data_IF_765263678088
#
_entry.id   IF_765263678088
#
_cell.length_a   1.000
_cell.length_b   1.000
_cell.length_c   1.000
_cell.angle_alpha   90.00
_cell.angle_beta   90.00
_cell.angle_gamma   90.00
#
_symmetry.space_group_name_H-M   'P 1'
#
loop_
_entity.id
_entity.type
_entity.pdbx_description
1 polymer ?
#
# COMPACT_ATOMS: atom_id res chain seq x y z
N UNK A 1 -9.57 44.72 -37.36
CA UNK A 1 -8.62 45.18 -36.34
C UNK A 1 -8.40 44.93 -34.75
N UNK A 2 -6.96 44.31 -35.18
CA UNK A 2 -6.98 43.13 -33.61
C UNK A 2 -6.49 44.63 -32.88
N UNK A 3 -7.96 44.35 -31.24
CA UNK A 3 -7.33 45.37 -30.24
C UNK A 3 -7.74 44.81 -29.27
N UNK A 4 -7.17 44.90 -28.07
CA UNK A 4 -6.74 44.12 -27.17
C UNK A 4 -6.49 45.39 -25.63
N UNK A 5 -7.62 45.15 -24.95
CA UNK A 5 -7.62 45.98 -23.11
C UNK A 5 -6.70 45.69 -22.12
N UNK A 6 -5.49 46.48 -22.02
CA UNK A 6 -4.81 46.17 -20.99
C UNK A 6 -5.06 46.73 -19.79
N UNK A 7 -6.43 46.90 -19.26
CA UNK A 7 -6.23 47.82 -18.17
C UNK A 7 -6.85 45.98 -17.01
N UNK A 8 -6.76 45.25 -17.49
CA UNK A 8 -6.89 43.50 -16.45
C UNK A 8 -5.57 42.77 -17.04
N UNK A 9 -4.45 43.27 -16.92
CA UNK A 9 -2.98 42.27 -16.92
C UNK A 9 -2.70 41.51 -15.55
N UNK A 10 -3.37 41.75 -14.78
CA UNK A 10 -2.74 41.05 -13.28
C UNK A 10 -1.21 41.22 -13.16
N UNK A 11 -0.94 40.31 -12.86
CA UNK A 11 0.75 40.16 -12.48
C UNK A 11 1.45 39.93 -13.74
N UNK A 12 0.96 39.54 -14.81
CA UNK A 12 1.61 39.22 -16.00
C UNK A 12 2.08 40.63 -16.16
N UNK A 13 3.47 40.03 -17.01
CA UNK A 13 4.21 41.50 -18.43
C UNK A 13 3.18 41.76 -19.17
N UNK A 14 3.19 42.94 -19.87
CA UNK A 14 2.61 43.11 -21.04
C UNK A 14 2.90 42.44 -22.24
N UNK A 15 4.09 41.90 -22.43
CA UNK A 15 3.80 40.80 -23.65
C UNK A 15 3.14 39.48 -23.19
N UNK A 16 3.47 39.04 -22.15
CA UNK A 16 2.81 37.66 -21.69
C UNK A 16 1.35 37.97 -21.92
N UNK A 17 0.49 38.78 -21.51
CA UNK A 17 -0.33 38.86 -21.61
C UNK A 17 -0.92 39.48 -23.29
N UNK A 18 -0.45 40.05 -23.95
CA UNK A 18 -0.61 39.89 -25.65
C UNK A 18 -0.48 38.75 -25.77
N UNK A 19 0.65 38.27 -25.48
CA UNK A 19 0.53 36.58 -25.93
C UNK A 19 -0.39 35.54 -26.17
N UNK A 20 -0.89 35.90 -24.35
CA UNK A 20 -1.99 35.00 -24.16
C UNK A 20 -3.42 35.27 -24.98
N UNK A 21 -3.89 36.41 -25.17
CA UNK A 21 -4.71 37.37 -25.81
C UNK A 21 -4.98 36.74 -27.43
N UNK A 22 -3.63 36.80 -28.00
CA UNK A 22 -3.77 36.63 -29.37
C UNK A 22 -3.78 34.89 -29.64
N UNK A 23 -3.27 33.59 -28.71
CA UNK A 23 -3.34 32.67 -28.34
C UNK A 23 -4.54 32.02 -28.32
N UNK A 24 -5.68 32.78 -27.20
CA UNK A 24 -6.48 32.62 -27.21
C UNK A 24 -7.45 32.64 -27.86
N UNK A 25 -7.31 33.92 -29.46
CA UNK A 25 -7.99 34.15 -30.29
C UNK A 25 -7.74 33.00 -31.28
N UNK A 26 -6.63 32.41 -31.65
CA UNK A 26 -6.52 31.75 -32.17
C UNK A 26 -7.00 30.26 -32.07
N UNK A 27 -7.06 30.01 -30.37
CA UNK A 27 -7.45 28.73 -30.09
C UNK A 27 -9.07 28.51 -30.36
N UNK A 28 -9.69 30.02 -30.22
CA UNK A 28 -11.11 30.11 -30.27
C UNK A 28 -11.84 30.47 -31.59
N UNK A 29 -10.76 30.27 -32.41
CA UNK A 29 -11.21 30.59 -33.90
C UNK A 29 -11.74 31.71 -34.09
N UNK A 30 -10.93 33.09 -33.38
CA UNK A 30 -11.66 34.34 -33.30
C UNK A 30 -10.29 34.86 -34.88
N UNK A 31 -8.90 34.31 -34.78
CA UNK A 31 -8.20 34.35 -35.73
C UNK A 31 -8.14 32.89 -36.35
N UNK A 32 -8.80 32.97 -37.80
CA UNK A 32 -8.58 32.21 -38.73
C UNK A 32 -7.12 31.53 -39.39
N UNK A 33 -7.20 30.32 -39.58
CA UNK A 33 -6.22 29.66 -39.87
C UNK A 33 -5.44 30.66 -41.19
N UNK A 34 -4.37 30.38 -41.62
CA UNK A 34 -3.79 31.56 -42.81
C UNK A 34 -4.30 32.89 -42.38
N UNK A 35 -4.95 33.33 -41.78
CA UNK A 35 -5.05 34.48 -40.92
C UNK A 35 -4.04 35.53 -41.32
N UNK A 36 -3.59 36.68 -41.86
CA UNK A 36 -2.52 37.78 -41.29
C UNK A 36 -2.25 38.88 -40.20
N UNK A 37 -1.52 38.65 -39.70
CA UNK A 37 -1.59 39.43 -38.20
C UNK A 37 -0.60 40.99 -38.98
N UNK A 38 -0.73 41.75 -38.06
CA UNK A 38 -0.41 42.82 -38.25
C UNK A 38 0.86 42.75 -37.67
N UNK A 39 1.69 44.19 -38.81
CA UNK A 39 3.48 44.47 -38.47
C UNK A 39 3.42 44.37 -37.08
N UNK A 40 4.95 44.00 -36.44
CA UNK A 40 5.04 44.28 -35.36
C UNK A 40 5.09 46.04 -34.99
N UNK A 41 5.56 46.65 -35.39
CA UNK A 41 5.35 48.77 -35.48
C UNK A 41 3.84 48.96 -35.81
N UNK A 42 2.86 48.13 -36.86
CA UNK A 42 2.04 48.84 -37.14
C UNK A 42 0.91 48.36 -35.65
N UNK A 43 1.13 46.96 -35.16
CA UNK A 43 0.66 46.70 -33.80
C UNK A 43 0.69 47.57 -32.70
N UNK A 44 2.10 47.97 -32.43
CA UNK A 44 2.68 48.12 -31.60
C UNK A 44 2.09 49.93 -31.83
N UNK A 45 1.49 50.09 -32.47
CA UNK A 45 1.13 51.52 -32.75
C UNK A 45 -0.60 51.88 -32.45
N UNK A 46 -0.97 50.97 -32.81
CA UNK A 46 -2.70 50.34 -32.72
C UNK A 46 -2.79 50.56 -31.61
N UNK A 47 -1.93 49.42 -30.34
CA UNK A 47 -2.21 49.00 -29.53
C UNK A 47 -1.32 49.99 -27.62
N UNK A 48 -0.85 51.30 -29.09
CA UNK A 48 -0.07 52.19 -27.69
C UNK A 48 0.93 51.70 -27.04
N UNK A 49 1.64 50.55 -27.21
CA UNK A 49 2.81 49.69 -25.96
C UNK A 49 4.17 49.97 -26.99
N UNK A 50 4.82 48.88 -26.77
CA UNK A 50 6.42 49.12 -27.50
C UNK A 50 6.62 47.99 -28.19
N UNK A 51 7.45 48.54 -29.59
CA UNK A 51 7.71 47.48 -30.95
C UNK A 51 8.14 46.19 -30.30
N UNK A 52 8.79 46.05 -28.75
CA UNK A 52 9.82 45.21 -28.07
C UNK A 52 8.80 44.55 -27.35
N UNK A 53 7.56 45.06 -26.57
CA UNK A 53 6.85 44.06 -26.05
C UNK A 53 6.11 42.84 -27.13
N UNK A 54 5.22 43.47 -28.70
CA UNK A 54 4.76 43.02 -29.81
C UNK A 54 5.83 41.65 -30.23
N UNK A 55 6.91 42.37 -30.59
CA UNK A 55 8.22 41.38 -30.76
C UNK A 55 8.19 39.90 -29.92
N UNK A 56 8.55 40.03 -28.42
CA UNK A 56 8.65 39.45 -27.55
C UNK A 56 7.15 38.43 -27.65
N UNK A 57 6.30 38.99 -27.52
CA UNK A 57 4.58 38.09 -28.11
C UNK A 57 4.96 37.35 -29.36
N UNK A 58 5.04 37.49 -30.30
CA UNK A 58 5.22 37.22 -31.49
C UNK A 58 6.12 36.12 -31.85
N UNK A 59 7.56 36.25 -31.26
CA UNK A 59 8.40 35.27 -30.86
C UNK A 59 8.25 34.34 -30.36
N UNK A 60 7.32 34.33 -28.93
CA UNK A 60 6.84 33.54 -28.46
C UNK A 60 5.81 32.38 -29.02
N UNK A 61 4.97 32.58 -29.39
CA UNK A 61 3.88 32.23 -30.41
C UNK A 61 4.99 31.61 -31.51
N UNK A 62 5.75 32.12 -32.04
CA UNK A 62 6.55 31.61 -33.34
C UNK A 62 6.70 30.07 -32.72
N UNK A 63 7.75 30.44 -31.54
CA UNK A 63 8.45 29.19 -30.47
C UNK A 63 7.69 28.17 -30.55
N UNK A 64 5.84 28.37 -29.89
CA UNK A 64 5.06 27.45 -29.79
C UNK A 64 4.30 27.13 -31.22
N UNK A 65 4.54 27.56 -31.79
CA UNK A 65 3.90 27.01 -33.12
C UNK A 65 2.71 27.69 -33.86
N UNK A 66 1.90 28.52 -33.03
CA UNK A 66 0.81 29.20 -33.28
C UNK A 66 0.50 30.42 -34.43
N UNK A 67 1.95 30.90 -34.63
CA UNK A 67 1.95 32.00 -35.86
C UNK A 67 3.36 31.36 -36.92
N UNK A 68 3.79 31.89 -37.90
CA UNK A 68 4.86 31.57 -38.65
C UNK A 68 4.87 32.90 -39.85
N UNK A 69 6.10 32.93 -39.40
CA UNK A 69 6.84 34.17 -40.13
C UNK A 69 7.00 33.87 -41.91
N UNK A 70 6.97 34.62 -42.75
CA UNK A 70 6.70 35.09 -44.18
C UNK A 70 7.71 35.61 -44.62
N UNK A 71 8.77 35.67 -44.88
CA UNK A 71 9.86 36.59 -45.16
C UNK A 71 9.57 37.49 -46.32
N UNK A 72 9.48 38.76 -46.12
CA UNK A 72 9.08 39.94 -46.56
C UNK A 72 7.30 39.90 -46.65
N UNK A 73 6.96 38.87 -46.09
CA UNK A 73 5.38 38.95 -46.19
C UNK A 73 4.36 39.19 -44.74
N UNK A 74 5.29 39.01 -43.66
CA UNK A 74 4.82 39.31 -42.20
C UNK A 74 4.53 37.75 -41.57
N UNK A 75 3.69 37.72 -40.59
CA UNK A 75 3.68 36.70 -39.84
C UNK A 75 1.88 36.42 -40.09
N UNK A 76 1.84 34.89 -39.97
CA UNK A 76 0.50 34.11 -40.35
C UNK A 76 0.20 33.02 -39.11
N UNK A 77 -1.33 33.12 -39.08
CA UNK A 77 -1.69 32.09 -38.41
C UNK A 77 -1.34 30.48 -38.70
N UNK A 78 -0.96 29.56 -38.10
CA UNK A 78 -1.07 28.27 -38.38
C UNK A 78 -1.94 27.73 -38.31
N UNK A 79 -2.24 26.78 -39.38
CA UNK A 79 -3.28 25.99 -39.57
C UNK A 79 -3.25 24.61 -38.78
N UNK A 80 -3.97 24.68 -38.25
CA UNK A 80 -4.20 23.62 -37.12
C UNK A 80 -5.56 22.43 -37.33
N UNK A 81 -5.76 22.90 -38.97
CA UNK A 81 -6.83 21.54 -39.08
C UNK A 81 -6.89 20.51 -39.18
N UNK A 82 -7.15 19.66 -38.81
CA UNK A 82 -5.99 18.38 -38.41
C UNK A 82 -6.14 17.80 -36.93
N UNK A 83 -5.76 18.53 -36.06
CA UNK A 83 -5.24 18.06 -34.92
C UNK A 83 -6.32 18.47 -33.63
N UNK A 84 -7.46 19.27 -34.03
CA UNK A 84 -8.23 19.71 -33.34
C UNK A 84 -10.10 19.59 -33.97
N UNK A 85 -10.35 18.71 -34.11
CA UNK A 85 -11.63 18.40 -33.93
C UNK A 85 -11.61 18.42 -32.66
N UNK A 86 -12.33 19.67 -32.51
CA UNK A 86 -12.86 20.30 -31.09
C UNK A 86 -14.46 19.12 -30.82
N UNK A 87 -14.04 18.08 -30.51
CA UNK A 87 -15.34 17.49 -29.82
C UNK A 87 -15.48 18.10 -28.46
N UNK A 88 -16.21 19.49 -28.82
CA UNK A 88 -16.60 20.47 -27.69
C UNK A 88 -17.03 18.76 -26.38
N UNK A 89 -15.84 19.81 -25.53
CA UNK A 89 -16.03 18.73 -24.01
C UNK A 89 -17.53 18.84 -23.35
N UNK A 90 -17.78 17.32 -24.07
CA UNK A 90 -19.13 16.99 -23.27
C UNK A 90 -18.28 17.36 -22.06
N UNK A 91 -19.20 17.91 -20.63
CA UNK A 91 -19.19 18.05 -19.22
C UNK A 91 -18.87 16.42 -18.89
N UNK A 92 -17.69 16.41 -18.91
CA UNK A 92 -17.71 15.00 -17.89
C UNK A 92 -18.41 15.12 -16.21
N UNK A 93 -19.69 15.01 -17.34
CA UNK A 93 -20.74 14.46 -16.15
C UNK A 93 -20.32 13.03 -15.48
N UNK A 94 -19.69 13.52 -14.01
CA UNK A 94 -19.46 12.15 -13.23
C UNK A 94 -17.80 12.11 -13.15
N UNK A 95 -17.16 13.00 -12.74
CA UNK A 95 -16.34 12.91 -11.66
C UNK A 95 -16.95 11.27 -10.65
N UNK A 96 -16.45 10.17 -10.68
CA UNK A 96 -16.79 8.78 -9.82
C UNK A 96 -16.51 9.51 -8.71
N UNK A 97 -17.93 9.77 -7.77
CA UNK A 97 -17.97 10.34 -6.52
C UNK A 97 -16.82 9.14 -5.84
N UNK A 98 -15.49 10.18 -6.07
CA UNK A 98 -15.07 9.62 -4.40
C UNK A 98 -15.14 9.46 -3.05
N UNK A 99 -16.29 8.57 -2.51
CA UNK A 99 -16.97 8.03 -1.53
C UNK A 99 -15.90 7.90 -0.71
N UNK A 100 -15.34 9.06 0.05
CA UNK A 100 -14.93 9.08 1.35
C UNK A 100 -15.96 9.66 2.05
N UNK A 101 -17.12 9.44 2.32
CA UNK A 101 -17.86 9.46 3.12
C UNK A 101 -17.27 8.11 4.33
N UNK A 102 -16.71 9.67 5.47
CA UNK A 102 -16.43 8.88 6.77
C UNK A 102 -17.67 8.70 7.59
N UNK A 103 -18.14 7.67 7.57
CA UNK A 103 -19.37 7.54 8.75
C UNK A 103 -18.41 7.10 9.97
N UNK A 104 -18.76 7.86 10.51
CA UNK A 104 -18.05 8.23 12.36
C UNK A 104 -18.70 6.80 12.65
N UNK A 105 -18.48 5.77 12.77
CA UNK A 105 -18.78 4.09 13.35
C UNK A 105 -18.35 4.57 15.05
N UNK A 106 -18.89 3.79 16.12
CA UNK A 106 -18.70 4.12 17.28
C UNK A 106 -17.44 2.71 17.57
N UNK A 107 -17.69 2.16 16.42
CA UNK A 107 -16.76 0.92 16.40
C UNK A 107 -16.23 0.34 14.71
N UNK A 108 -15.07 0.21 14.02
CA UNK A 108 -14.86 -0.21 13.07
C UNK A 108 -14.02 -1.08 13.54
N UNK A 109 -14.28 -2.34 13.24
CA UNK A 109 -13.51 -3.30 13.39
C UNK A 109 -13.41 -4.24 12.07
N UNK A 110 -12.95 -3.44 10.64
CA UNK A 110 -12.96 -3.58 9.41
C UNK A 110 -11.32 -3.08 9.69
N UNK A 111 -10.89 -1.65 10.63
CA UNK A 111 -9.94 -0.93 10.56
C UNK A 111 -8.66 -1.84 10.79
N UNK A 112 -7.65 -1.59 10.52
CA UNK A 112 -6.40 -2.08 10.19
C UNK A 112 -5.48 -0.70 10.42
N UNK A 113 -5.97 0.21 10.91
CA UNK A 113 -4.75 1.35 11.74
C UNK A 113 -4.02 1.21 12.70
N UNK A 114 -3.11 1.97 13.08
CA UNK A 114 -2.13 2.05 14.22
C UNK A 114 -2.71 3.16 14.42
N UNK A 115 -2.58 3.60 15.68
CA UNK A 115 -3.43 4.45 16.87
C UNK A 115 -1.90 5.56 16.30
N UNK A 116 -2.53 7.29 16.33
CA UNK A 116 -1.45 7.93 16.14
C UNK A 116 -0.85 8.26 17.44
N UNK A 117 -1.37 7.99 18.31
CA UNK A 117 -1.02 8.07 19.81
C UNK A 117 0.37 6.85 20.26
N UNK A 118 0.51 5.81 19.24
CA UNK A 118 1.44 5.05 19.58
C UNK A 118 2.63 5.69 18.29
N UNK A 119 2.53 6.02 17.60
CA UNK A 119 3.80 6.10 16.75
C UNK A 119 4.52 7.33 17.30
N UNK A 120 5.85 6.82 17.80
CA UNK A 120 7.07 7.68 18.40
C UNK A 120 7.02 9.09 17.75
N UNK A 121 6.66 9.07 17.88
CA UNK A 121 6.85 10.90 16.74
C UNK A 121 7.71 12.09 17.36
N UNK A 122 8.03 11.82 18.52
CA UNK A 122 9.25 12.96 19.14
C UNK A 122 10.92 12.19 18.95
N UNK A 123 10.43 10.74 18.96
CA UNK A 123 11.57 10.23 18.57
C UNK A 123 12.12 10.22 17.03
N UNK A 124 10.99 9.65 16.60
CA UNK A 124 11.11 9.87 15.08
C UNK A 124 11.78 11.08 14.70
N UNK A 125 10.60 12.47 15.12
CA UNK A 125 11.34 13.83 14.54
C UNK A 125 13.22 13.89 14.95
N UNK A 126 13.38 13.93 15.90
CA UNK A 126 14.87 13.50 16.46
C UNK A 126 15.83 12.14 15.36
N UNK A 127 15.36 11.49 15.55
CA UNK A 127 15.98 10.56 14.10
C UNK A 127 16.13 11.16 13.28
N UNK A 128 14.91 11.84 12.46
CA UNK A 128 14.78 12.74 11.04
C UNK A 128 15.67 13.64 10.99
N UNK A 129 15.90 14.76 11.55
CA UNK A 129 16.91 16.24 11.75
C UNK A 129 18.36 15.25 11.89
N UNK A 130 18.41 14.51 13.04
CA UNK A 130 19.89 13.80 12.60
C UNK A 130 20.36 13.41 11.44
N UNK A 131 19.54 12.71 10.47
CA UNK A 131 19.99 12.43 9.09
C UNK A 131 20.25 12.90 8.30
N UNK A 132 18.99 14.84 8.33
CA UNK A 132 19.34 15.52 7.50
C UNK A 132 20.63 16.72 7.78
N UNK A 133 21.45 16.39 9.39
CA UNK A 133 22.49 16.58 9.38
C UNK A 133 23.74 16.36 8.41
N UNK A 134 23.31 14.70 9.22
CA UNK A 134 24.96 14.10 8.66
C UNK A 134 25.01 13.33 7.54
N UNK A 135 24.02 13.13 6.96
CA UNK A 135 23.82 11.91 5.56
C UNK A 135 23.64 13.08 4.41
N UNK A 136 23.59 14.15 4.58
CA UNK A 136 23.16 15.00 2.66
C UNK A 136 23.62 14.88 1.93
N UNK A 137 25.09 14.40 1.63
CA UNK A 137 25.05 13.49 0.11
C UNK A 137 24.58 11.81 0.24
N UNK A 138 24.17 11.41 0.86
CA UNK A 138 24.01 10.14 0.83
C UNK A 138 22.45 9.99 0.56
N UNK A 139 21.22 11.14 1.16
CA UNK A 139 20.16 11.47 1.07
C UNK A 139 19.52 11.77 -0.45
N UNK A 140 20.80 12.07 -1.21
CA UNK A 140 21.15 12.69 -2.61
C UNK A 140 21.01 12.02 -3.78
N UNK A 141 21.31 10.90 -3.36
CA UNK A 141 22.32 9.24 -3.93
C UNK A 141 20.71 8.59 -4.56
N UNK A 142 20.75 8.40 -5.40
CA UNK A 142 19.22 7.00 -5.55
C UNK A 142 20.17 6.01 -4.97
N UNK A 143 19.08 5.49 -3.93
CA UNK A 143 19.63 3.96 -3.77
C UNK A 143 19.19 3.21 -4.28
N UNK A 144 20.51 1.68 -3.99
CA UNK A 144 20.30 0.67 -4.96
C UNK A 144 19.00 -0.16 -4.99
N UNK A 145 18.51 -1.00 -6.05
CA UNK A 145 17.57 -1.84 -6.31
C UNK A 145 16.51 -2.39 -5.03
N UNK A 146 18.03 -2.87 -4.41
CA UNK A 146 17.75 -3.89 -2.67
C UNK A 146 17.15 -2.80 -1.52
N UNK A 147 17.76 -1.36 -1.82
CA UNK A 147 17.96 -0.57 -0.90
C UNK A 147 19.09 -0.43 -0.38
N UNK A 148 19.11 0.68 0.72
CA UNK A 148 20.69 1.29 1.13
C UNK A 148 20.85 -0.30 2.07
N UNK A 149 22.65 -0.61 2.11
CA UNK A 149 23.15 -1.06 2.95
C UNK A 149 23.15 -1.44 4.46
N UNK A 150 23.27 -0.39 4.52
CA UNK A 150 22.84 0.05 6.34
C UNK A 150 21.88 -0.48 7.22
N UNK A 151 20.51 0.19 6.21
CA UNK A 151 19.50 -0.57 6.73
C UNK A 151 19.06 -1.71 6.60
N UNK A 152 19.53 -2.48 5.52
CA UNK A 152 19.92 -4.31 5.18
C UNK A 152 20.33 -4.83 6.47
N UNK A 153 21.83 -4.02 7.00
CA UNK A 153 22.54 -4.62 8.00
C UNK A 153 21.79 -4.38 9.43
N UNK A 154 20.73 -3.53 9.54
CA UNK A 154 19.99 -3.03 10.69
C UNK A 154 18.83 -4.39 10.82
N UNK A 155 17.92 -4.38 9.95
CA UNK A 155 16.92 -5.73 9.74
C UNK A 155 17.97 -6.69 9.77
N UNK A 156 19.37 -7.27 9.35
CA UNK A 156 19.45 -8.56 9.54
C UNK A 156 19.76 -8.76 10.85
N UNK A 157 20.36 -7.93 11.64
CA UNK A 157 21.14 -7.51 13.35
C UNK A 157 19.75 -8.21 14.12
N UNK A 158 18.35 -7.17 13.50
CA UNK A 158 17.01 -7.33 14.10
C UNK A 158 16.55 -8.56 14.22
N UNK A 159 16.51 -9.22 12.87
CA UNK A 159 15.90 -10.42 12.77
C UNK A 159 17.12 -12.06 13.34
N UNK A 160 18.36 -11.69 13.23
CA UNK A 160 19.17 -12.45 14.05
C UNK A 160 18.51 -12.41 15.88
N UNK A 161 18.79 -10.99 16.60
CA UNK A 161 18.38 -11.18 17.82
C UNK A 161 16.78 -11.38 18.28
N UNK A 162 15.56 -11.12 16.97
CA UNK A 162 14.50 -11.16 17.47
C UNK A 162 13.49 -12.80 17.26
N UNK A 163 14.45 -13.08 15.57
CA UNK A 163 13.94 -14.40 15.35
C UNK A 163 14.72 -15.34 15.60
N UNK A 164 16.09 -15.11 15.31
CA UNK A 164 16.97 -16.37 15.57
C UNK A 164 16.73 -17.00 13.85
N UNK A 165 16.89 -16.00 13.05
CA UNK A 165 17.24 -15.62 11.82
C UNK A 165 18.76 -15.41 11.12
N UNK A 166 19.35 -16.06 10.31
CA UNK A 166 21.05 -15.90 10.45
C UNK A 166 20.77 -15.82 8.77
N UNK A 167 20.56 -14.43 8.08
CA UNK A 167 20.51 -13.85 6.55
C UNK A 167 21.37 -13.15 6.38
N UNK A 168 22.24 -12.77 5.12
CA UNK A 168 22.83 -11.42 4.70
C UNK A 168 22.74 -10.72 4.13
N UNK A 169 23.14 -9.26 4.50
CA UNK A 169 22.38 -7.66 3.88
C UNK A 169 21.78 -8.15 2.57
N UNK A 170 22.65 -8.76 1.78
CA UNK A 170 22.47 -8.88 0.42
C UNK A 170 21.30 -9.60 -0.09
N UNK A 171 20.90 -10.33 0.75
CA UNK A 171 19.58 -11.50 0.88
C UNK A 171 18.50 -10.16 0.89
N UNK A 172 18.64 -9.32 1.62
CA UNK A 172 17.21 -8.07 1.92
C UNK A 172 17.24 -7.28 0.79
N UNK A 173 16.11 -7.29 0.74
CA UNK A 173 15.34 -6.12 -0.94
C UNK A 173 14.06 -5.57 -0.03
N UNK A 174 14.35 -4.22 -0.09
CA UNK A 174 13.72 -3.22 0.89
C UNK A 174 12.56 -2.73 -0.52
N UNK A 175 11.04 -2.70 -0.22
CA UNK A 175 10.16 -2.19 -0.99
C UNK A 175 9.21 -0.90 -0.53
N UNK A 176 8.38 -0.42 -1.12
CA UNK A 176 7.67 0.69 -0.77
C UNK A 176 5.78 0.03 -0.37
N UNK A 177 6.23 -0.68 0.94
CA UNK A 177 4.80 -1.96 1.40
C UNK A 177 4.99 -3.18 0.23
N UNK A 178 4.80 -4.39 1.01
CA UNK A 178 4.12 -5.42 0.30
C UNK A 178 3.76 -5.75 -1.15
N UNK A 179 2.62 -5.17 -1.36
CA UNK A 179 1.98 -4.71 -2.66
C UNK A 179 3.40 -4.46 -3.71
N UNK A 180 4.03 -3.44 -3.79
CA UNK A 180 5.19 -3.61 -4.41
C UNK A 180 6.20 -5.38 -4.81
N UNK A 181 6.19 -5.41 -3.53
CA UNK A 181 7.56 -6.18 -2.97
C UNK A 181 6.87 -8.11 -3.97
N UNK A 182 5.54 -8.06 -4.22
CA UNK A 182 4.48 -9.18 -4.85
C UNK A 182 4.80 -8.68 -6.27
N UNK A 183 4.61 -7.63 -6.73
CA UNK A 183 4.84 -7.25 -8.44
C UNK A 183 6.51 -7.71 -8.61
N UNK A 184 7.57 -7.60 -7.84
CA UNK A 184 8.59 -8.05 -7.79
C UNK A 184 8.65 -9.13 -7.67
N UNK A 185 8.64 -9.91 -6.84
CA UNK A 185 8.54 -11.55 -7.05
C UNK A 185 7.56 -12.47 -8.09
N UNK A 186 6.55 -11.67 -8.37
CA UNK A 186 5.95 -12.26 -9.98
C UNK A 186 6.82 -11.93 -11.08
N UNK A 187 7.32 -10.89 -11.22
CA UNK A 187 8.32 -10.60 -12.04
C UNK A 187 9.56 -11.78 -11.88
N UNK A 188 10.24 -11.92 -10.95
CA UNK A 188 11.31 -12.69 -10.41
C UNK A 188 11.44 -14.18 -10.91
N UNK A 189 10.08 -14.60 -10.53
CA UNK A 189 9.43 -16.02 -10.49
C UNK A 189 8.83 -16.14 -11.69
N UNK A 190 8.22 -15.55 -12.17
CA UNK A 190 7.69 -15.46 -14.00
C UNK A 190 6.26 -15.89 -13.88
N UNK A 191 5.44 -15.25 -14.88
CA UNK A 191 3.98 -15.40 -14.82
C UNK A 191 3.15 -16.50 -15.21
N UNK A 192 4.11 -17.48 -15.86
CA UNK A 192 3.50 -19.05 -16.62
C UNK A 192 3.46 -19.93 -14.60
N UNK A 193 3.99 -19.57 -13.41
CA UNK A 193 3.93 -20.33 -12.94
C UNK A 193 2.82 -20.21 -12.05
N UNK A 194 2.24 -21.03 -11.07
CA UNK A 194 1.11 -21.63 -10.54
C UNK A 194 0.97 -20.72 -9.07
N UNK A 195 0.55 -20.50 -8.71
CA UNK A 195 0.70 -19.05 -7.14
C UNK A 195 -0.44 -19.84 -6.73
N UNK A 196 -0.58 -19.78 -5.51
CA UNK A 196 -1.40 -20.51 -4.44
C UNK A 196 -1.55 -19.25 -3.22
N UNK A 197 -2.70 -19.46 -2.61
CA UNK A 197 -3.25 -18.25 -1.39
C UNK A 197 -4.19 -19.40 -0.39
N UNK A 198 -4.18 -18.97 1.34
CA UNK A 198 -4.89 -19.49 1.61
C UNK A 198 -6.38 -19.47 1.28
N UNK A 199 -7.36 -20.04 1.83
CA UNK A 199 -8.58 -19.97 2.08
C UNK A 199 -9.00 -20.71 3.01
N UNK A 200 -9.28 -19.45 3.88
CA UNK A 200 -9.57 -18.28 3.92
C UNK A 200 -8.41 -17.74 3.77
N UNK A 201 -8.38 -16.52 3.55
CA UNK A 201 -7.57 -15.74 3.39
C UNK A 201 -7.35 -14.08 3.15
N UNK A 202 -6.27 -13.50 2.93
CA UNK A 202 -6.30 -12.33 2.95
C UNK A 202 -6.87 -11.86 1.41
N UNK A 203 -7.71 -11.29 0.74
CA UNK A 203 -8.74 -11.57 -0.25
C UNK A 203 -7.76 -10.33 -1.68
N UNK A 204 -6.86 -9.47 -1.20
CA UNK A 204 -6.03 -8.53 -1.70
C UNK A 204 -4.61 -9.14 -2.68
N UNK A 205 -4.42 -10.41 -1.93
CA UNK A 205 -3.54 -11.20 -2.41
C UNK A 205 -4.13 -11.73 -3.77
N UNK A 206 -4.63 -12.23 -3.71
CA UNK A 206 -5.55 -12.80 -4.93
C UNK A 206 -6.21 -12.02 -6.34
N UNK A 207 -6.68 -10.78 -5.13
CA UNK A 207 -7.00 -9.37 -6.28
C UNK A 207 -5.56 -9.01 -7.23
N UNK A 208 -4.39 -8.94 -6.19
CA UNK A 208 -3.10 -8.78 -6.82
C UNK A 208 -2.63 -9.77 -7.99
N UNK A 209 -2.55 -10.88 -7.56
CA UNK A 209 -2.33 -12.29 -8.88
C UNK A 209 -3.38 -11.74 -9.99
N UNK A 210 -4.90 -12.17 -9.85
CA UNK A 210 -5.75 -11.58 -10.80
C UNK A 210 -5.06 -10.41 -12.02
N UNK A 211 -5.02 -9.20 -10.60
CA UNK A 211 -4.12 -8.13 -11.91
C UNK A 211 -3.22 -8.08 -12.42
N UNK A 212 -2.17 -8.99 -12.06
CA UNK A 212 -0.90 -9.13 -12.50
C UNK A 212 -1.08 -10.58 -13.75
N UNK A 213 -2.01 -11.00 -13.66
CA UNK A 213 -2.81 -12.08 -14.91
C UNK A 213 -1.84 -13.22 -15.07
N UNK A 214 -1.57 -13.11 -13.40
CA UNK A 214 -0.85 -15.08 -12.92
C UNK A 214 -1.56 -15.99 -12.85
N UNK A 215 -1.63 -17.00 -13.01
CA UNK A 215 -2.32 -18.55 -12.58
C UNK A 215 -2.01 -18.15 -11.30
N UNK A 216 -3.37 -18.36 -10.73
CA UNK A 216 -3.60 -18.60 -9.41
C UNK A 216 -4.58 -19.20 -8.86
N UNK A 217 -4.72 -20.07 -8.07
CA UNK A 217 -5.63 -21.09 -7.08
C UNK A 217 -5.22 -20.85 -5.89
N UNK A 218 -6.56 -20.86 -4.58
CA UNK A 218 -6.42 -21.17 -3.61
C UNK A 218 -6.58 -22.64 -2.73
N UNK A 219 -5.76 -22.28 -1.88
CA UNK A 219 -5.77 -23.92 -1.40
C UNK A 219 -6.40 -23.69 0.22
N UNK A 220 -7.24 -25.05 0.36
CA UNK A 220 -8.08 -25.04 1.86
C UNK A 220 -7.03 -25.21 2.89
N UNK A 221 -8.14 -24.72 4.09
CA UNK A 221 -7.20 -24.70 5.58
C UNK A 221 -7.94 -25.93 6.41
N UNK A 222 -7.49 -26.54 6.96
CA UNK A 222 -7.58 -26.79 8.32
C UNK A 222 -7.37 -26.37 9.14
N UNK A 223 -7.43 -27.46 10.42
CA UNK A 223 -6.84 -26.33 11.81
C UNK A 223 -5.84 -26.04 12.43
N UNK A 224 -4.62 -26.79 11.47
CA UNK A 224 -3.23 -26.65 11.16
C UNK A 224 -2.40 -25.90 10.12
N UNK A 225 -3.34 -25.05 9.28
CA UNK A 225 -3.03 -24.42 8.27
C UNK A 225 -3.14 -24.62 6.78
N UNK A 226 -2.79 -24.34 5.68
CA UNK A 226 -2.67 -25.05 4.22
C UNK A 226 -2.91 -26.49 4.23
N UNK A 227 -3.82 -27.20 3.83
CA UNK A 227 -3.53 -28.86 3.21
C UNK A 227 -2.82 -28.67 1.80
N UNK A 228 -1.69 -29.38 2.26
CA UNK A 228 -0.36 -29.76 1.48
C UNK A 228 -0.40 -30.69 0.88
N UNK A 229 -1.48 -31.55 0.58
CA UNK A 229 -1.93 -32.57 -0.27
C UNK A 229 -2.46 -31.65 -1.80
N UNK A 230 -3.32 -30.62 -1.40
CA UNK A 230 -3.85 -29.78 -2.69
C UNK A 230 -3.05 -29.08 -3.61
N UNK A 231 -2.10 -28.90 -2.55
CA UNK A 231 -0.73 -28.00 -3.52
C UNK A 231 0.07 -28.87 -4.99
N UNK A 232 -0.08 -30.37 -4.21
CA UNK A 232 0.28 -31.39 -5.34
C UNK A 232 -1.06 -31.59 -6.72
N UNK A 233 -1.90 -32.00 -5.92
CA UNK A 233 -2.88 -32.21 -7.13
C UNK A 233 -3.44 -30.70 -7.29
N UNK A 234 -3.15 -29.86 -6.93
CA UNK A 234 -3.54 -28.28 -7.80
C UNK A 234 -2.04 -28.17 -9.16
N UNK A 235 -1.28 -28.82 -8.93
CA UNK A 235 0.27 -28.05 -9.69
C UNK A 235 0.35 -27.29 -9.47
N UNK A 236 0.67 -26.65 -8.40
CA UNK A 236 1.20 -25.45 -7.35
C UNK A 236 2.40 -25.54 -7.68
N UNK A 237 3.50 -24.03 -8.19
CA UNK A 237 4.96 -23.98 -7.85
C UNK A 237 4.85 -23.04 -6.98
N UNK A 238 4.51 -21.89 -6.93
CA UNK A 238 4.75 -20.73 -5.58
C UNK A 238 3.05 -20.73 -4.65
N UNK A 239 3.20 -21.13 -3.24
CA UNK A 239 2.52 -20.63 -2.47
C UNK A 239 2.75 -19.60 -1.22
N UNK A 240 1.58 -18.41 -1.12
CA UNK A 240 2.20 -18.17 -0.37
C UNK A 240 0.80 -17.48 1.02
N UNK A 241 1.59 -17.78 2.24
CA UNK A 241 1.08 -18.39 3.24
C UNK A 241 1.37 -17.10 4.40
N UNK A 242 0.60 -17.38 5.24
CA UNK A 242 0.81 -16.26 6.85
C UNK A 242 1.09 -17.39 7.80
N UNK A 243 1.89 -18.17 8.31
CA UNK A 243 2.27 -19.01 9.25
C UNK A 243 2.20 -19.14 10.70
N UNK A 244 2.72 -17.57 10.78
CA UNK A 244 3.13 -17.18 12.30
C UNK A 244 2.16 -16.92 12.77
N UNK A 245 1.04 -16.18 12.03
CA UNK A 245 -0.57 -16.11 12.43
C UNK A 245 -1.26 -15.45 11.47
N UNK A 246 -1.69 -16.63 11.32
CA UNK A 246 -2.80 -16.98 9.49
C UNK A 246 -3.93 -15.58 9.86
N UNK A 247 -4.39 -14.44 8.92
CA UNK A 247 -4.86 -13.83 8.76
C UNK A 247 -6.53 -14.32 7.87
N UNK A 248 -7.58 -13.99 8.50
CA UNK A 248 -7.95 -13.64 8.99
C UNK A 248 -8.39 -15.10 10.64
N UNK A 249 -8.09 -16.21 10.58
CA UNK A 249 -7.73 -17.17 11.48
C UNK A 249 -7.38 -17.43 13.10
N UNK A 250 -6.11 -16.24 12.91
CA UNK A 250 -5.68 -16.59 13.73
C UNK A 250 -4.51 -17.91 13.84
N UNK A 251 -5.10 -18.56 13.34
CA UNK A 251 -4.14 -19.95 13.30
C UNK A 251 -2.62 -19.45 13.24
N UNK A 252 -2.05 -20.18 14.08
CA UNK A 252 -0.42 -20.75 14.14
C UNK A 252 -0.06 -21.91 13.77
N UNK A 253 0.59 -22.23 12.25
CA UNK A 253 0.85 -23.50 11.87
C UNK A 253 1.88 -24.03 12.89
N UNK A 254 1.28 -25.24 13.22
CA UNK A 254 2.23 -26.15 13.95
C UNK A 254 3.71 -26.23 12.92
N UNK A 255 4.75 -26.90 13.78
CA UNK A 255 6.17 -27.23 13.11
C UNK A 255 6.25 -28.22 12.28
N UNK A 256 5.28 -29.38 12.64
CA UNK A 256 5.28 -30.59 11.62
C UNK A 256 4.89 -30.21 10.64
N UNK A 257 3.46 -29.24 10.75
CA UNK A 257 2.88 -28.66 8.83
C UNK A 257 3.66 -27.79 8.08
N UNK A 258 4.98 -26.82 8.76
CA UNK A 258 5.94 -26.30 8.44
C UNK A 258 7.34 -27.36 7.96
N UNK A 259 7.40 -28.27 8.22
CA UNK A 259 8.24 -29.66 7.54
C UNK A 259 7.70 -30.38 6.46
N UNK A 260 6.26 -30.24 6.19
CA UNK A 260 5.69 -31.01 5.33
C UNK A 260 5.47 -30.33 3.72
N UNK A 261 5.56 -28.47 4.42
CA UNK A 261 5.22 -27.85 3.40
C UNK A 261 6.98 -27.36 2.82
N UNK A 262 7.65 -27.51 3.45
CA UNK A 262 9.24 -27.71 3.06
C UNK A 262 9.79 -29.04 2.39
N UNK A 263 9.02 -29.79 2.76
CA UNK A 263 9.19 -31.37 1.87
C UNK A 263 8.37 -31.27 0.97
N UNK A 264 7.14 -30.35 0.37
CA UNK A 264 6.61 -30.09 -0.51
C UNK A 264 7.70 -29.50 -1.09
N UNK A 265 8.32 -28.16 -0.89
CA UNK A 265 8.91 -27.64 -1.87
C UNK A 265 10.14 -27.80 -2.31
N UNK A 266 11.05 -29.06 -0.95
CA UNK A 266 12.59 -29.64 -1.52
C UNK A 266 12.31 -30.71 -2.96
N UNK A 267 10.93 -31.13 -3.51
CA UNK A 267 10.57 -31.82 -4.32
C UNK A 267 10.50 -31.45 -5.72
N UNK A 268 10.45 -30.15 -5.81
CA UNK A 268 10.38 -29.27 -7.06
C UNK A 268 11.62 -28.03 -7.35
N UNK A 269 12.21 -27.90 -8.80
CA UNK A 269 13.29 -26.99 -8.64
C UNK A 269 12.70 -25.51 -8.47
N UNK A 270 11.21 -25.61 -9.16
CA UNK A 270 10.80 -24.06 -9.52
C UNK A 270 9.71 -23.84 -7.70
N UNK A 271 9.89 -24.69 -6.98
CA UNK A 271 9.10 -24.48 -6.36
C UNK A 271 9.39 -23.60 -4.93
N UNK A 272 8.50 -22.74 -4.50
CA UNK A 272 8.73 -21.89 -3.39
C UNK A 272 7.28 -21.31 -2.33
N UNK A 273 8.37 -20.72 -1.47
CA UNK A 273 6.93 -20.57 -0.27
C UNK A 273 7.45 -19.13 -0.27
N UNK A 274 6.22 -18.49 0.03
CA UNK A 274 6.39 -17.23 0.43
C UNK A 274 5.73 -17.28 1.93
N UNK A 275 6.56 -16.81 2.63
CA UNK A 275 6.12 -16.45 4.19
C UNK A 275 5.93 -15.04 4.52
N UNK A 276 4.65 -14.97 4.33
CA UNK A 276 4.17 -13.47 5.03
C UNK A 276 4.04 -13.21 6.69
N UNK A 277 4.57 -12.91 7.01
CA UNK A 277 5.23 -12.59 9.02
C UNK A 277 4.79 -10.80 9.18
N UNK A 278 3.81 -10.77 8.74
CA UNK A 278 3.08 -9.13 8.85
C UNK A 278 2.89 -8.80 10.12
N UNK A 279 2.69 -9.34 10.78
CA UNK A 279 2.70 -8.94 12.85
C UNK A 279 3.21 -10.07 13.72
N UNK A 280 4.09 -10.40 13.17
CA UNK A 280 5.10 -11.05 14.36
C UNK A 280 5.64 -10.78 15.51
N UNK A 281 6.00 -9.42 15.59
CA UNK A 281 6.43 -8.30 16.32
C UNK A 281 5.01 -8.26 17.40
N UNK A 282 4.24 -8.04 16.80
CA UNK A 282 2.84 -7.73 18.12
C UNK A 282 2.21 -9.49 18.76
N UNK A 283 3.07 -10.77 18.47
CA UNK A 283 3.07 -11.98 19.47
C UNK A 283 2.85 -11.14 20.68
N UNK A 284 1.51 -11.50 21.41
CA UNK A 284 1.18 -11.07 22.64
C UNK A 284 1.11 -11.98 23.56
N UNK A 285 1.20 -13.55 23.35
CA UNK A 285 1.61 -14.77 24.33
C UNK A 285 2.23 -15.95 23.82
N UNK A 286 3.14 -16.62 24.40
CA UNK A 286 3.29 -18.16 24.29
C UNK A 286 5.58 -17.50 23.87
N UNK A 287 6.24 -18.64 23.65
CA UNK A 287 7.13 -18.74 22.56
C UNK A 287 7.25 -18.34 21.48
N UNK A 288 7.76 -17.85 20.57
CA UNK A 288 8.09 -17.20 19.82
C UNK A 288 8.17 -19.20 18.54
N UNK A 289 7.34 -19.42 18.19
CA UNK A 289 7.83 -20.33 17.13
C UNK A 289 8.61 -20.08 15.34
N UNK A 290 9.64 -20.74 15.47
CA UNK A 290 10.81 -20.25 13.90
C UNK A 290 9.86 -20.25 13.07
N UNK A 291 10.92 -19.74 12.50
CA UNK A 291 10.20 -19.28 10.58
C UNK A 291 9.99 -20.19 10.27
N UNK A 292 9.59 -20.33 8.88
CA UNK A 292 9.64 -21.00 7.67
C UNK A 292 11.10 -20.84 7.07
N UNK A 293 11.48 -19.74 7.16
CA UNK A 293 12.57 -19.33 6.54
C UNK A 293 13.92 -20.16 7.13
N UNK A 294 13.69 -19.56 8.91
CA UNK A 294 15.13 -20.44 9.68
C UNK A 294 15.00 -21.52 9.61
N UNK A 295 14.45 -22.46 9.51
CA UNK A 295 14.45 -24.29 8.80
C UNK A 295 14.58 -24.67 8.25
N UNK A 296 14.52 -23.76 7.09
CA UNK A 296 15.04 -24.17 5.75
C UNK A 296 16.15 -24.28 5.17
N UNK A 297 16.62 -25.58 4.79
CA UNK A 297 17.98 -25.75 4.68
C UNK A 297 18.07 -26.04 2.82
N UNK A 298 16.74 -26.14 2.31
CA UNK A 298 16.21 -25.97 1.02
C UNK A 298 16.64 -25.02 -0.07
N UNK A 299 16.61 -23.78 0.93
CA UNK A 299 16.87 -22.31 -0.13
C UNK A 299 15.33 -22.53 -0.51
N UNK A 300 14.19 -22.76 -0.86
CA UNK A 300 12.74 -22.54 -0.74
C UNK A 300 11.92 -21.69 -0.29
N UNK A 301 12.35 -20.89 0.90
CA UNK A 301 11.12 -20.15 1.56
C UNK A 301 11.89 -18.28 1.15
N UNK A 302 10.84 -17.80 0.64
CA UNK A 302 10.98 -16.19 0.64
C UNK A 302 10.37 -15.29 1.90
N UNK A 303 11.07 -15.10 2.17
CA UNK A 303 10.40 -14.53 3.77
C UNK A 303 10.16 -12.62 3.51
N UNK A 304 9.07 -12.72 4.01
CA UNK A 304 8.20 -10.92 3.94
C UNK A 304 7.89 -10.51 5.54
N UNK A 305 8.44 -9.18 5.18
CA UNK A 305 7.62 -8.39 6.37
C UNK A 305 7.62 -7.19 6.11
N UNK A 306 6.98 -6.51 7.25
CA UNK A 306 6.48 -4.85 7.10
C UNK A 306 6.38 -3.96 8.36
N UNK A 307 7.10 -3.09 8.39
CA UNK A 307 6.84 -1.91 9.24
C UNK A 307 5.61 -1.84 9.86
N UNK A 308 4.57 -1.57 8.40
CA UNK A 308 3.51 -1.06 8.40
C UNK A 308 2.47 -1.13 9.93
N UNK A 309 2.69 -2.59 10.27
CA UNK A 309 1.90 -2.65 11.63
C UNK A 309 2.85 -2.38 12.66
N UNK A 310 3.81 -2.29 13.20
CA UNK A 310 4.82 -1.67 13.90
C UNK A 310 5.22 -0.70 14.03
N UNK A 311 5.16 0.39 12.95
CA UNK A 311 4.87 1.80 13.38
C UNK A 311 4.23 2.47 12.86
N UNK A 312 3.42 2.59 11.68
CA UNK A 312 2.61 3.29 10.29
C UNK A 312 2.74 2.83 9.46
N UNK A 313 0.90 2.23 8.63
CA UNK A 313 0.93 2.00 7.32
C UNK A 313 1.13 2.86 6.46
N UNK A 314 0.97 4.51 6.62
CA UNK A 314 1.70 5.24 5.83
C UNK A 314 3.52 5.65 6.09
N UNK A 315 4.21 5.13 6.69
CA UNK A 315 5.72 5.09 6.96
C UNK A 315 5.70 3.57 5.19
N UNK A 316 5.02 3.00 4.81
CA UNK A 316 5.35 2.45 3.72
C UNK A 316 6.60 1.47 3.75
N UNK A 317 7.32 0.96 4.54
CA UNK A 317 8.77 0.39 4.34
C UNK A 317 8.39 -1.51 4.22
N UNK A 318 8.99 -2.29 3.69
CA UNK A 318 7.97 -3.66 4.11
C UNK A 318 9.72 -4.18 2.77
N UNK A 319 9.89 -5.33 3.49
CA UNK A 319 11.40 -6.07 2.87
C UNK A 319 11.08 -7.36 2.78
N UNK A 320 11.89 -8.35 1.89
CA UNK A 320 11.38 -9.62 1.91
C UNK A 320 13.05 -10.12 1.90
N UNK A 321 13.16 -11.30 2.13
CA UNK A 321 14.65 -12.11 1.84
C UNK A 321 14.07 -13.39 1.21
N UNK A 322 15.25 -12.94 0.05
CA UNK A 322 15.44 -13.81 -0.85
C UNK A 322 16.84 -14.93 -0.51
N UNK A 323 16.33 -16.21 -0.79
CA UNK A 323 16.89 -16.93 -0.62
C UNK A 323 18.00 -17.54 -1.88
N UNK A 324 19.56 -17.85 -1.96
CA UNK A 324 20.55 -17.72 -2.45
C UNK A 324 20.45 -17.85 -4.17
N UNK A 325 19.19 -19.00 -4.47
CA UNK A 325 19.43 -18.89 -5.86
C UNK A 325 18.78 -17.46 -6.79
N UNK A 326 17.40 -17.38 -5.76
CA UNK A 326 16.57 -16.53 -6.37
C UNK A 326 17.00 -14.83 -6.79
N UNK A 327 18.64 -15.19 -5.27
CA UNK A 327 18.87 -13.53 -4.96
C UNK A 327 19.85 -12.79 -6.27
N UNK A 328 20.72 -14.31 -7.30
CA UNK A 328 21.32 -13.54 -8.02
C UNK A 328 20.55 -13.49 -9.46
N UNK A 329 19.39 -14.39 -9.67
CA UNK A 329 18.10 -13.61 -10.22
C UNK A 329 17.61 -12.65 -10.37
N UNK A 330 17.49 -12.24 -9.52
CA UNK A 330 16.73 -10.57 -9.46
C UNK A 330 17.83 -9.60 -9.46
N UNK A 331 19.29 -9.77 -8.83
CA UNK A 331 20.12 -8.50 -9.41
C UNK A 331 20.51 -8.73 -10.95
N UNK A 332 20.40 -9.90 -12.20
CA UNK A 332 21.02 -9.99 -13.13
C UNK A 332 19.52 -9.13 -13.79
N UNK A 333 18.02 -9.67 -13.24
CA UNK A 333 16.45 -9.53 -13.63
C UNK A 333 16.17 -7.80 -13.54
N UNK A 334 16.59 -7.80 -12.23
CA UNK A 334 15.67 -6.77 -11.71
C UNK A 334 16.66 -5.13 -11.02
N UNK A 335 18.11 -5.42 -11.09
CA UNK A 335 18.56 -4.62 -10.51
C UNK A 335 18.80 -2.96 -11.52
N UNK A 336 18.10 -2.90 -12.43
CA UNK A 336 18.14 -1.68 -13.04
C UNK A 336 16.96 -0.15 -12.62
N UNK A 337 15.81 -1.26 -11.71
CA UNK A 337 15.12 -0.59 -10.47
C UNK A 337 15.85 -0.17 -9.71
N UNK A 338 15.53 1.34 -9.45
CA UNK A 338 15.73 1.72 -7.78
C UNK A 338 14.53 1.60 -6.93
N UNK A 339 15.07 1.36 -5.54
CA UNK A 339 14.13 1.23 -4.38
C UNK A 339 13.59 2.08 -4.44
N UNK A 340 12.00 1.70 -4.14
CA UNK A 340 10.98 2.61 -4.06
C UNK A 340 11.08 3.82 -2.85
N UNK A 341 11.37 2.67 -1.81
CA UNK A 341 11.38 3.75 -0.37
C UNK A 341 12.63 4.88 -0.40
N UNK A 342 12.10 5.84 0.08
CA UNK A 342 13.04 7.37 -0.03
C UNK A 342 14.00 6.71 0.53
N UNK A 343 15.21 7.28 0.62
CA UNK A 343 16.50 7.59 1.34
C UNK A 343 16.07 8.32 2.46
N UNK A 344 15.61 9.21 2.69
CA UNK A 344 14.95 9.99 4.43
C UNK A 344 14.21 9.09 4.97
N UNK A 345 13.82 8.75 4.45
CA UNK A 345 12.87 6.70 5.17
C UNK A 345 14.14 5.77 5.63
N UNK A 346 14.72 5.46 4.76
CA UNK A 346 15.48 4.26 5.10
C UNK A 346 16.17 4.93 5.97
N UNK A 347 17.03 5.91 6.07
CA UNK A 347 18.41 6.33 6.97
C UNK A 347 17.64 6.89 8.41
N UNK A 348 16.51 7.33 8.33
CA UNK A 348 15.42 7.43 9.91
C UNK A 348 15.05 5.80 10.42
N UNK A 349 14.75 5.34 9.67
CA UNK A 349 14.55 3.42 9.97
C UNK A 349 15.72 3.06 10.55
N UNK A 350 16.39 3.11 9.49
CA UNK A 350 18.61 2.08 10.15
C UNK A 350 18.53 3.26 11.26
N UNK A 351 18.81 4.08 11.74
CA UNK A 351 19.44 4.91 13.06
C UNK A 351 18.08 4.40 14.35
N UNK A 352 16.47 4.50 13.96
CA UNK A 352 15.96 4.03 14.94
C UNK A 352 16.50 2.78 15.34
N UNK A 353 16.08 1.46 14.36
CA UNK A 353 16.55 0.54 14.91
C UNK A 353 18.30 0.95 15.72
N UNK A 354 18.98 1.03 14.91
CA UNK A 354 20.62 0.60 15.56
C UNK A 354 20.74 1.32 16.90
N UNK A 355 19.82 2.50 17.21
CA UNK A 355 19.82 3.35 18.39
C UNK A 355 18.97 2.25 19.54
N UNK A 356 18.50 1.40 19.20
CA UNK A 356 17.31 0.61 20.39
C UNK A 356 15.93 0.96 20.60
N UNK A 357 16.03 2.12 19.26
CA UNK A 357 14.44 2.45 19.83
C UNK A 357 13.03 1.74 19.39
N UNK A 358 13.68 0.81 17.95
CA UNK A 358 12.62 0.26 17.52
C UNK A 358 12.23 -1.07 18.54
N UNK A 359 13.36 -1.70 18.91
CA UNK A 359 12.99 -2.98 20.16
C UNK A 359 12.12 -2.04 21.40
N UNK A 360 12.52 -0.87 21.73
CA UNK A 360 11.97 -0.54 22.82
C UNK A 360 10.70 -0.22 22.45
N UNK A 361 10.09 0.62 21.31
CA UNK A 361 8.93 0.41 20.84
C UNK A 361 7.81 -0.64 20.54
N UNK A 362 8.48 -1.87 19.83
CA UNK A 362 8.07 -3.09 19.94
C UNK A 362 7.22 -3.67 21.69
N UNK A 363 7.84 -3.44 22.27
CA UNK A 363 8.31 -3.76 23.89
C UNK A 363 6.89 -2.91 24.42
N UNK A 364 6.91 -1.30 23.97
CA UNK A 364 5.24 -1.05 24.52
C UNK A 364 4.38 -1.05 23.93
N UNK A 365 4.15 -1.29 22.17
CA UNK A 365 3.12 -1.57 21.98
C UNK A 365 2.90 -3.18 21.88
N UNK A 366 3.20 -4.19 22.56
CA UNK A 366 2.84 -5.44 22.64
C UNK A 366 2.27 -5.42 24.26
N UNK A 367 2.51 -4.42 25.17
CA UNK A 367 1.85 -4.02 26.52
C UNK A 367 0.87 -3.44 26.09
N UNK A 368 0.63 -2.33 25.14
CA UNK A 368 -0.60 -1.73 24.87
C UNK A 368 -1.70 -2.48 24.67
N UNK A 369 -1.24 -2.99 23.24
CA UNK A 369 -2.70 -3.97 22.85
C UNK A 369 -2.54 -5.31 23.26
N UNK A 370 -1.96 -6.10 24.35
CA UNK A 370 -2.15 -6.95 25.78
C UNK A 370 -3.53 -6.37 26.66
N UNK A 371 -3.18 -4.89 26.48
CA UNK A 371 -4.27 -4.41 28.31
C UNK A 371 -4.96 -4.20 27.18
N UNK A 372 -5.48 -3.70 25.81
CA UNK A 372 -6.57 -3.57 25.38
C UNK A 372 -7.52 -4.41 25.27
N UNK A 373 -6.43 -5.96 24.74
CA UNK A 373 -7.02 -7.29 24.48
C UNK A 373 -7.79 -7.92 25.33
N UNK A 374 -6.88 -7.61 27.01
CA UNK A 374 -7.95 -8.19 27.61
C UNK A 374 -8.73 -7.13 28.36
N UNK A 375 -8.71 -6.01 27.97
CA UNK A 375 -9.77 -4.97 28.93
C UNK A 375 -11.19 -5.54 28.01
N UNK A 376 -11.21 -5.75 26.44
CA UNK A 376 -11.91 -5.97 25.53
C UNK A 376 -12.57 -7.40 25.97
N UNK A 377 -11.75 -8.31 25.99
CA UNK A 377 -12.25 -9.75 26.19
C UNK A 377 -12.90 -9.30 27.81
N UNK A 378 -12.43 -8.78 29.15
CA UNK A 378 -13.06 -8.98 30.71
C UNK A 378 -14.72 -8.05 30.15
N UNK A 379 -14.58 -7.00 29.31
CA UNK A 379 -15.78 -6.45 28.68
C UNK A 379 -16.86 -7.16 27.98
N UNK A 380 -16.38 -8.22 27.82
CA UNK A 380 -17.39 -9.74 27.04
C UNK A 380 -17.98 -10.30 28.19
N UNK A 381 -17.31 -10.72 28.78
CA UNK A 381 -16.79 -11.76 29.81
C UNK A 381 -17.74 -11.27 31.35
N UNK A 382 -17.83 -9.76 31.23
CA UNK A 382 -18.67 -8.88 32.84
C UNK A 382 -19.96 -8.54 31.89
N UNK A 383 -20.48 -8.59 30.99
CA UNK A 383 -21.84 -8.24 30.45
C UNK A 383 -22.37 -9.67 29.70
N UNK A 384 -24.06 -9.72 29.83
CA UNK A 384 -24.48 -10.71 29.14
C UNK A 384 -24.12 -11.07 27.65
N UNK A 385 -23.05 -10.36 26.92
CA UNK A 385 -23.10 -11.07 25.48
C UNK A 385 -22.11 -12.40 25.41
N UNK A 386 -21.45 -12.65 26.88
CA UNK A 386 -20.52 -14.01 26.97
C UNK A 386 -21.76 -15.05 26.96
N UNK A 387 -22.91 -14.84 26.65
CA UNK A 387 -23.76 -16.85 26.86
C UNK A 387 -24.04 -16.19 25.28
N UNK A 388 -23.93 -15.56 24.36
CA UNK A 388 -23.87 -16.06 23.02
C UNK A 388 -23.15 -15.58 21.96
N UNK A 389 -21.82 -15.90 22.47
CA UNK A 389 -20.34 -15.62 21.86
C UNK A 389 -19.39 -16.29 21.98
N UNK A 390 -18.74 -17.30 20.84
CA UNK A 390 -17.65 -18.00 21.18
C UNK A 390 -16.34 -17.24 20.60
N UNK A 391 -15.36 -16.96 21.40
CA UNK A 391 -13.96 -16.56 20.93
C UNK A 391 -12.95 -17.58 20.61
N UNK A 392 -12.34 -17.01 19.62
CA UNK A 392 -11.24 -17.82 19.03
C UNK A 392 -10.00 -17.10 18.45
N UNK A 393 -8.84 -17.82 18.53
CA UNK A 393 -7.93 -16.74 17.63
C UNK A 393 -7.06 -15.67 18.65
N UNK A 394 -7.30 -16.01 19.77
CA UNK A 394 -6.57 -14.57 20.85
C UNK A 394 -5.47 -14.53 20.80
N UNK A 395 -4.61 -15.19 20.84
CA UNK A 395 -3.53 -15.39 21.38
C UNK A 395 -2.47 -14.59 20.46
N UNK A 396 -2.60 -14.29 19.20
CA UNK A 396 -1.44 -13.54 18.42
C UNK A 396 -2.72 -12.37 17.77
N UNK A 397 -1.13 -11.36 17.73
CA UNK A 397 -1.71 -10.17 16.82
C UNK A 397 -2.85 -9.09 17.18
N UNK A 398 -3.62 -8.71 16.48
CA UNK A 398 -4.67 -7.24 17.17
C UNK A 398 -5.97 -7.52 16.72
N UNK A 399 -6.17 -8.99 16.26
CA UNK A 399 -7.86 -9.56 16.26
C UNK A 399 -8.17 -11.20 17.04
N UNK A 400 -9.16 -11.43 16.53
CA UNK A 400 -9.51 -12.76 17.28
C UNK A 400 -11.04 -12.69 16.47
N UNK A 401 -11.68 -14.19 16.17
CA UNK A 401 -12.97 -14.58 15.71
C UNK A 401 -13.75 -14.58 16.88
N UNK A 402 -15.37 -13.75 16.49
CA UNK A 402 -16.01 -13.93 17.39
C UNK A 402 -17.21 -14.46 16.32
N UNK A 403 -17.59 -15.68 17.19
CA UNK A 403 -19.03 -16.21 16.85
C UNK A 403 -20.08 -16.35 17.34
N UNK A 404 -21.32 -15.64 16.81
CA UNK A 404 -22.40 -15.21 17.56
C UNK A 404 -23.28 -16.69 17.66
N UNK A 405 -23.85 -16.73 18.67
CA UNK A 405 -24.84 -18.28 18.70
C UNK A 405 -26.43 -17.52 18.53
N UNK A 406 -26.78 -16.73 17.02
CA UNK A 406 -27.75 -16.11 16.54
C UNK A 406 -28.51 -17.24 15.44
N UNK A 407 -29.50 -16.93 15.17
CA UNK A 407 -30.57 -17.79 14.05
C UNK A 407 -30.79 -17.29 13.11
N UNK A 408 -30.34 -15.80 13.14
CA UNK A 408 -30.86 -14.15 12.46
C UNK A 408 -29.80 -15.00 11.12
N UNK A 409 -29.72 -14.10 9.95
CA UNK A 409 -29.37 -14.20 8.74
C UNK A 409 -27.99 -13.49 9.31
N UNK A 410 -26.66 -14.16 8.85
CA UNK A 410 -25.32 -12.74 9.14
C UNK A 410 -25.64 -11.53 8.21
N UNK A 411 -26.25 -11.46 7.12
CA UNK A 411 -26.49 -10.01 6.49
C UNK A 411 -27.58 -9.13 7.43
N UNK A 412 -28.31 -9.23 7.97
CA UNK A 412 -29.43 -9.18 9.01
C UNK A 412 -28.48 -8.72 10.20
N UNK A 413 -27.30 -9.76 10.87
CA UNK A 413 -26.84 -9.49 11.87
C UNK A 413 -25.98 -7.81 11.23
N UNK A 414 -25.47 -8.21 9.99
CA UNK A 414 -24.76 -6.65 10.37
C UNK A 414 -25.34 -5.29 10.02
N UNK A 415 -26.82 -5.68 9.37
CA UNK A 415 -27.25 -4.36 9.00
C UNK A 415 -27.41 -4.03 10.57
N UNK A 416 -28.10 -5.47 11.84
CA UNK A 416 -28.08 -4.39 13.21
C UNK A 416 -27.08 -4.14 13.77
N UNK A 417 -25.80 -4.22 13.22
CA UNK A 417 -24.72 -4.13 13.80
C UNK A 417 -24.56 -2.52 13.44
N UNK A 418 -24.93 -2.23 12.41
CA UNK A 418 -24.41 -1.01 11.81
C UNK A 418 -25.39 0.00 12.21
N UNK A 419 -26.91 -0.35 12.66
CA UNK A 419 -27.94 0.64 13.19
C UNK A 419 -27.15 0.96 14.54
N UNK A 420 -26.50 -0.44 15.27
CA UNK A 420 -25.33 0.21 16.38
C UNK A 420 -24.39 1.25 16.46
N UNK A 421 -23.84 1.89 14.88
CA UNK A 421 -23.10 2.49 14.96
C UNK A 421 -21.60 1.07 14.93
N UNK A 422 -21.69 -0.19 15.04
CA UNK A 422 -20.58 -0.97 14.94
C UNK A 422 -20.87 -1.65 12.90
N UNK A 423 -19.47 -1.53 12.46
CA UNK A 423 -18.66 -2.16 11.65
C UNK A 423 -18.14 -3.54 11.97
N UNK A 424 -19.02 -4.59 11.43
CA UNK A 424 -18.54 -5.56 11.37
C UNK A 424 -17.66 -6.65 10.37
N UNK A 425 -17.26 -7.10 10.33
CA UNK A 425 -16.70 -8.37 9.16
C UNK A 425 -16.41 -9.53 9.63
N UNK A 426 -17.14 -10.06 8.47
CA UNK A 426 -17.73 -11.71 8.53
C UNK A 426 -16.65 -12.60 8.10
N UNK A 427 -16.61 -13.81 8.64
CA UNK A 427 -15.64 -14.15 7.85
C UNK A 427 -15.55 -14.83 6.74
N UNK A 428 -17.02 -15.04 6.28
CA UNK A 428 -17.68 -15.01 5.14
C UNK A 428 -16.43 -14.49 4.03
N UNK A 429 -16.29 -13.43 4.30
CA UNK A 429 -15.81 -12.64 2.82
C UNK A 429 -14.00 -13.15 2.70
N UNK A 430 -13.85 -13.59 3.70
CA UNK A 430 -12.83 -14.00 3.47
C UNK A 430 -12.31 -15.48 2.47
N UNK A 431 -13.76 -15.98 2.03
CA UNK A 431 -13.57 -17.61 1.43
C UNK A 431 -13.86 -17.29 -0.10
N UNK A 432 -13.26 -17.45 -0.92
CA UNK A 432 -13.34 -17.86 -2.47
C UNK A 432 -14.52 -18.11 -2.50
N UNK A 433 -14.96 -19.15 -2.40
CA UNK A 433 -16.57 -20.11 -2.06
C UNK A 433 -16.88 -20.04 -0.89
N UNK A 434 -18.47 -20.06 -1.35
CA UNK A 434 -19.31 -20.18 -0.01
C UNK A 434 -19.07 -21.70 1.15
N UNK A 435 -18.39 -21.03 2.16
CA UNK A 435 -18.46 -22.38 2.93
C UNK A 435 -19.65 -22.29 3.82
N UNK A 436 -20.07 -23.81 4.22
CA UNK A 436 -21.14 -23.71 5.53
C UNK A 436 -20.73 -23.98 6.73
N UNK A 437 -21.29 -23.28 7.77
CA UNK A 437 -20.81 -23.49 9.35
C UNK A 437 -19.80 -22.43 9.77
N UNK A 438 -19.60 -20.88 8.93
CA UNK A 438 -18.92 -20.24 9.23
C UNK A 438 -19.75 -19.18 9.22
N UNK A 439 -20.93 -19.10 9.25
CA UNK A 439 -22.08 -17.55 8.78
C UNK A 439 -22.22 -17.54 10.62
N UNK A 440 -22.22 -16.41 11.02
CA UNK A 440 -22.05 -15.41 12.04
C UNK A 440 -21.26 -15.37 12.58
N UNK A 441 -19.49 -15.51 12.01
CA UNK A 441 -18.24 -15.29 12.71
C UNK A 441 -17.61 -14.18 12.08
N UNK A 442 -17.43 -13.31 12.95
CA UNK A 442 -16.84 -12.08 12.71
C UNK A 442 -15.47 -12.15 12.88
N UNK A 443 -14.69 -11.48 12.20
CA UNK A 443 -12.83 -11.15 12.52
C UNK A 443 -13.16 -9.19 13.51
N UNK A 444 -12.47 -9.37 14.56
CA UNK A 444 -12.76 -8.55 15.54
C UNK A 444 -11.15 -7.98 15.25
N UNK A 445 -10.97 -6.49 14.75
CA UNK A 445 -9.99 -5.94 15.04
C UNK A 445 -10.05 -5.05 15.87
N UNK A 446 -9.00 -5.41 16.96
CA UNK A 446 -9.56 -4.01 18.07
C UNK A 446 -7.99 -3.10 18.03
N UNK A 447 -7.84 -3.08 17.02
CA UNK A 447 -6.30 -1.95 17.02
C UNK A 447 -6.92 -0.61 17.18
N UNK A 448 -7.67 -0.14 16.23
CA UNK A 448 -7.87 0.79 16.50
C UNK A 448 -9.88 1.39 17.38
N UNK A 449 -10.14 0.10 18.03
CA UNK A 449 -11.42 0.42 18.81
C UNK A 449 -10.87 1.09 20.62
N UNK A 450 -11.77 2.35 20.23
CA UNK A 450 -11.46 3.46 21.29
C UNK A 450 -12.19 2.35 22.79
N UNK A 451 -11.31 2.03 23.95
CA UNK A 451 -11.45 1.62 25.04
C UNK A 451 -12.62 2.11 25.98
N UNK A 452 -12.13 3.52 25.48
CA UNK A 452 -12.79 4.90 26.84
C UNK A 452 -14.43 4.16 26.83
N UNK A 453 -14.71 3.72 24.96
CA UNK A 453 -15.91 3.45 24.36
C UNK A 453 -16.36 1.99 24.90
N UNK A 454 -15.99 1.19 25.19
CA UNK A 454 -16.11 -0.59 25.24
C UNK A 454 -17.12 -0.90 25.60
N UNK A 455 -17.69 -0.22 26.72
CA UNK A 455 -18.96 -0.64 27.15
C UNK A 455 -20.13 -0.18 26.23
N UNK A 456 -19.79 0.75 26.04
CA UNK A 456 -21.08 1.02 24.58
C UNK A 456 -21.18 0.24 23.68
N UNK A 457 -19.57 -0.57 23.18
CA UNK A 457 -19.79 -1.07 21.88
C UNK A 457 -20.30 -2.52 22.46
N UNK A 458 -19.80 -3.03 23.59
CA UNK A 458 -19.93 -4.25 24.27
C UNK A 458 -21.90 -4.63 24.29
N UNK A 459 -22.12 -3.23 25.12
CA UNK A 459 -23.85 -3.04 24.68
C UNK A 459 -24.57 -3.64 23.27
N UNK A 460 -24.03 -2.74 22.55
CA UNK A 460 -23.95 -2.43 20.92
C UNK A 460 -24.30 -4.38 20.50
N UNK A 461 -23.28 -4.71 20.93
CA UNK A 461 -23.19 -6.46 20.57
C UNK A 461 -24.16 -7.10 21.17
N UNK A 462 -24.33 -7.08 22.32
CA UNK A 462 -25.37 -7.81 23.20
C UNK A 462 -26.92 -7.90 22.75
N UNK A 463 -27.47 -6.40 22.14
CA UNK A 463 -28.98 -6.08 21.52
C UNK A 463 -28.71 -6.93 19.87
N UNK A 464 -27.69 -7.57 19.35
CA UNK A 464 -27.32 -8.42 18.22
C UNK A 464 -27.93 -9.50 18.24
N UNK A 465 -27.09 -10.20 19.50
CA UNK A 465 -27.57 -11.29 19.74
C UNK A 465 -29.14 -12.26 20.10
#
# INVERSE_FOLDING_TARGET
MLTYNFTNIGSDSMYEYLYKCIKNDILQGTLQAGEKLPSKRSFAKNLGISVITVENAYEQLIAEGYIYSMPKRGFYVTDFKGVLETKQREEVQEIIPLTSGENSYLADFTSNQTEADQFPFTIWAKMVREVLSDSRIQLMTNPPCGGIMSLRQSIAGYLKDFRGMTVQPEQIIIGAGTEYLYGLLIQLLGHEAVYAVENPGYQKIGKIYQNYQVNWKYIDMDKEGVEVSQLEEKKVDIVHISPSHHYPTGIVMPISRRYELLGWASKGEGRYIIEDDYDSELRLGGKPIPTLQSIDISEKVIYMNTFTKTLASTVRISYMILPRPLLEQFYQKLSFYSCTVSNFEQYTLDLFIKEGYFEKHINRLRNYYQNKKNGFLSAIWDSGLHKCVEISGEEAGVHFLMKLKTEKAEENVIELAKAQGIKLSPLSKFYYEKKAGIENTYVMNYSSVDMERIGKIVRGLEKIC
#
